data_IF_002136490808
#
_entry.id   IF_002136490808
#
_cell.length_a   1.000
_cell.length_b   1.000
_cell.length_c   1.000
_cell.angle_alpha   90.00
_cell.angle_beta   90.00
_cell.angle_gamma   90.00
#
_symmetry.space_group_name_H-M   'P 1'
#
loop_
_entity.id
_entity.type
_entity.pdbx_description
1 polymer ?
#
# COMPACT_ATOMS: atom_id res chain seq x y z
N UNK A 1 7.60 -7.25 -26.92
CA UNK A 1 6.36 -6.99 -26.10
C UNK A 1 6.49 -6.14 -25.24
N UNK A 2 6.19 -5.05 -24.88
CA UNK A 2 6.16 -3.77 -24.06
C UNK A 2 5.19 -4.34 -22.91
N UNK A 3 5.42 -4.75 -21.35
CA UNK A 3 5.38 -4.30 -20.66
C UNK A 3 5.58 -3.06 -19.90
N UNK A 4 4.43 -2.50 -19.56
CA UNK A 4 4.33 -1.03 -18.70
C UNK A 4 4.53 -1.14 -17.52
N UNK A 5 4.90 -0.26 -16.46
CA UNK A 5 5.40 -0.24 -14.93
C UNK A 5 3.61 -0.57 -14.77
N UNK A 6 2.94 0.31 -15.34
CA UNK A 6 1.22 0.28 -14.59
C UNK A 6 0.64 -1.23 -14.48
N UNK A 7 0.98 -2.01 -15.81
CA UNK A 7 0.64 -3.62 -16.00
C UNK A 7 1.61 -4.42 -14.99
N UNK A 8 2.67 -4.19 -15.05
CA UNK A 8 2.98 -4.79 -13.89
C UNK A 8 2.72 -4.59 -12.67
N UNK A 9 2.53 -3.63 -12.33
CA UNK A 9 2.21 -3.22 -10.87
C UNK A 9 0.59 -3.94 -10.37
N UNK A 10 -0.02 -3.81 -11.94
CA UNK A 10 -1.40 -3.96 -11.42
C UNK A 10 -1.79 -5.78 -11.41
N UNK A 11 -0.68 -6.47 -12.09
CA UNK A 11 -1.05 -7.60 -12.68
C UNK A 11 -0.41 -8.45 -11.94
N UNK A 12 0.81 -7.61 -11.07
CA UNK A 12 1.76 -8.81 -10.32
C UNK A 12 2.04 -8.85 -8.76
N UNK A 13 2.54 -6.75 -8.82
CA UNK A 13 3.38 -6.53 -7.50
C UNK A 13 2.34 -6.42 -6.45
N UNK A 14 1.33 -5.85 -6.99
CA UNK A 14 0.25 -5.13 -5.78
C UNK A 14 -0.07 -6.24 -4.86
N UNK A 15 -0.53 -7.51 -5.70
CA UNK A 15 -1.16 -9.14 -4.99
C UNK A 15 0.55 -8.71 -4.09
N UNK A 16 1.41 -9.34 -4.04
CA UNK A 16 2.64 -9.55 -4.01
C UNK A 16 2.75 -8.85 -2.53
N UNK A 17 2.69 -7.51 -2.82
CA UNK A 17 3.24 -6.57 -1.83
C UNK A 17 1.78 -6.57 -0.76
N UNK A 18 0.82 -6.90 -1.07
CA UNK A 18 -0.21 -6.79 -0.15
C UNK A 18 -0.31 -8.55 0.97
N UNK A 19 0.53 -8.96 0.28
CA UNK A 19 0.38 -10.29 1.39
C UNK A 19 1.43 -10.38 2.59
N UNK A 20 0.74 -10.69 3.40
CA UNK A 20 1.38 -11.07 4.86
C UNK A 20 2.90 -11.84 5.41
N UNK A 21 3.59 -11.14 5.44
CA UNK A 21 5.24 -11.75 5.48
C UNK A 21 5.75 -11.95 6.69
N UNK A 22 5.66 -11.10 7.72
CA UNK A 22 6.37 -11.49 8.40
C UNK A 22 5.36 -11.40 9.76
N UNK A 23 5.87 -11.59 11.26
CA UNK A 23 5.04 -11.62 12.11
C UNK A 23 4.73 -10.26 12.50
N UNK A 24 5.56 -9.00 12.73
CA UNK A 24 5.32 -8.01 13.11
C UNK A 24 4.31 -7.17 11.77
N UNK A 25 3.78 -7.71 10.69
CA UNK A 25 2.97 -7.56 9.47
C UNK A 25 1.45 -8.31 10.69
N UNK A 26 1.77 -9.79 10.95
CA UNK A 26 0.48 -9.97 11.51
C UNK A 26 0.35 -9.64 13.03
N UNK A 27 0.70 -8.75 13.69
CA UNK A 27 0.90 -8.04 15.02
C UNK A 27 0.00 -6.83 14.50
N UNK A 28 0.28 -6.16 13.42
CA UNK A 28 -0.08 -5.08 13.47
C UNK A 28 -1.69 -5.08 12.64
N UNK A 29 -2.15 -6.55 11.99
CA UNK A 29 -3.09 -6.57 11.36
C UNK A 29 -4.01 -6.78 12.59
N UNK A 30 -3.72 -7.84 13.39
CA UNK A 30 -4.44 -7.88 14.52
C UNK A 30 -4.66 -7.16 15.54
N UNK A 31 -3.80 -5.65 15.58
CA UNK A 31 -3.75 -4.91 16.63
C UNK A 31 -5.23 -4.29 15.89
N UNK A 32 -5.39 -3.98 14.28
CA UNK A 32 -6.16 -2.91 13.81
C UNK A 32 -7.63 -3.96 13.70
N UNK A 33 -7.65 -4.80 13.66
CA UNK A 33 -9.10 -5.68 13.75
C UNK A 33 -9.70 -5.18 15.21
N UNK A 34 -8.57 -5.31 16.40
CA UNK A 34 -9.25 -5.47 17.71
C UNK A 34 -9.40 -3.85 17.74
N UNK A 35 -9.10 -2.66 17.11
CA UNK A 35 -8.81 -1.55 17.27
C UNK A 35 -10.38 -1.41 16.50
N UNK A 36 -10.03 -1.34 15.19
CA UNK A 36 -12.11 -1.52 14.52
C UNK A 36 -13.11 -1.87 15.27
N UNK A 37 -12.89 -3.79 15.72
CA UNK A 37 -14.13 -4.00 16.80
C UNK A 37 -14.27 -3.04 17.96
N UNK A 38 -13.18 -2.34 18.44
CA UNK A 38 -13.69 -1.61 19.97
C UNK A 38 -14.04 -0.15 19.22
N UNK A 39 -13.94 0.00 18.06
CA UNK A 39 -14.63 1.56 17.58
C UNK A 39 -15.89 0.68 17.33
N UNK A 40 -16.37 0.09 16.87
CA UNK A 40 -17.58 0.25 16.09
C UNK A 40 -18.22 -0.55 17.62
N UNK A 41 -18.10 -0.86 18.97
CA UNK A 41 -18.36 -1.19 19.92
C UNK A 41 -18.86 -0.09 20.56
N UNK A 42 -18.08 1.41 20.15
CA UNK A 42 -17.72 2.29 21.75
C UNK A 42 -19.34 3.51 20.22
N UNK A 43 -19.76 3.00 19.62
CA UNK A 43 -20.05 4.42 17.89
C UNK A 43 -21.06 3.53 17.81
N UNK A 44 -22.45 4.79 17.27
CA UNK A 44 -23.93 4.36 17.06
C UNK A 44 -23.39 3.96 15.76
N UNK A 45 -24.70 3.91 14.73
CA UNK A 45 -24.57 3.66 13.24
C UNK A 45 -24.01 4.42 12.47
N UNK A 46 -24.24 5.81 13.00
CA UNK A 46 -23.93 6.73 12.15
C UNK A 46 -22.58 7.36 12.10
N UNK A 47 -22.21 7.13 13.15
CA UNK A 47 -20.56 7.12 13.68
C UNK A 47 -20.33 6.41 13.01
N UNK A 48 -20.62 5.30 12.85
CA UNK A 48 -19.65 4.04 12.25
C UNK A 48 -19.51 4.03 10.83
N UNK A 49 -20.66 4.56 10.43
CA UNK A 49 -20.74 4.77 8.92
C UNK A 49 -19.29 6.06 8.31
N UNK A 50 -19.17 7.15 9.26
CA UNK A 50 -18.18 8.15 9.50
C UNK A 50 -17.39 7.68 9.47
N UNK A 51 -16.32 6.76 10.44
CA UNK A 51 -15.87 6.29 10.75
C UNK A 51 -14.95 5.36 9.40
N UNK A 52 -15.89 4.74 9.32
CA UNK A 52 -16.16 3.84 7.79
C UNK A 52 -15.38 4.20 6.57
N UNK A 53 -15.90 5.48 6.53
CA UNK A 53 -16.29 6.48 5.38
C UNK A 53 -14.37 7.31 4.99
N UNK A 54 -13.79 7.25 5.97
CA UNK A 54 -12.85 7.78 6.47
C UNK A 54 -11.76 6.98 6.67
N UNK A 55 -12.01 6.05 6.88
CA UNK A 55 -10.85 4.15 6.68
C UNK A 55 -10.82 4.13 5.33
N UNK A 56 -11.97 4.36 4.32
CA UNK A 56 -12.30 3.70 3.59
C UNK A 56 -11.28 4.27 2.26
N UNK A 57 -11.69 6.13 2.68
CA UNK A 57 -10.47 7.30 2.08
C UNK A 57 -8.77 7.05 2.47
N UNK A 58 -8.81 6.95 3.83
CA UNK A 58 -7.22 6.44 4.18
C UNK A 58 -6.61 5.11 3.45
N UNK A 59 -7.13 4.27 2.89
CA UNK A 59 -7.12 3.11 2.16
C UNK A 59 -6.62 3.43 1.01
N UNK A 60 -7.45 4.31 0.34
CA UNK A 60 -7.64 5.39 -1.42
C UNK A 60 -6.25 5.64 -1.26
N UNK A 61 -5.78 6.61 -0.55
CA UNK A 61 -4.74 7.83 -0.66
C UNK A 61 -3.45 6.36 -0.25
N UNK A 62 -3.36 5.83 0.61
CA UNK A 62 -2.49 5.00 0.75
C UNK A 62 -1.93 3.80 -0.60
N UNK A 63 -2.92 3.49 -1.08
CA UNK A 63 -3.15 2.56 -2.20
C UNK A 63 -2.34 3.28 -3.26
N UNK A 64 -2.35 4.67 -3.15
CA UNK A 64 -2.00 5.26 -4.11
C UNK A 64 -0.34 5.90 -4.05
N UNK A 65 -0.17 5.92 -3.01
CA UNK A 65 1.18 6.31 -2.09
C UNK A 65 2.66 5.02 -2.54
N UNK A 66 1.55 3.94 -2.82
CA UNK A 66 2.49 2.86 -2.71
C UNK A 66 2.52 2.66 -3.72
N UNK A 67 1.74 2.64 -4.80
CA UNK A 67 1.71 2.83 -6.16
C UNK A 67 2.75 3.78 -6.77
N UNK A 68 2.90 5.12 -6.36
CA UNK A 68 3.33 6.10 -6.20
C UNK A 68 5.15 6.08 -6.46
N UNK A 69 5.44 5.19 -4.83
CA UNK A 69 6.85 4.76 -4.51
C UNK A 69 7.56 3.84 -5.46
N UNK A 70 6.36 2.75 -5.80
CA UNK A 70 6.89 1.86 -6.61
C UNK A 70 7.59 2.57 -7.98
N UNK A 71 6.93 3.20 -8.62
CA UNK A 71 7.03 3.91 -9.45
C UNK A 71 8.39 4.80 -9.65
N UNK A 72 8.40 5.60 -8.47
CA UNK A 72 9.35 6.59 -7.96
C UNK A 72 10.69 5.50 -7.93
N UNK A 73 10.53 4.28 -7.17
CA UNK A 73 11.95 3.61 -6.67
C UNK A 73 12.31 2.87 -8.59
N UNK A 74 11.70 2.49 -9.47
CA UNK A 74 11.80 2.16 -10.90
C UNK A 74 12.94 3.09 -11.31
N UNK A 75 12.57 4.56 -11.08
CA UNK A 75 12.89 5.24 -11.99
C UNK A 75 13.97 5.54 -11.34
N UNK A 76 14.48 5.97 -10.41
CA UNK A 76 15.49 6.16 -9.14
C UNK A 76 16.20 4.94 -9.53
N UNK A 77 16.02 3.93 -9.52
CA UNK A 77 16.74 2.58 -9.90
C UNK A 77 17.63 2.65 -11.39
N UNK A 78 16.90 2.70 -12.13
CA UNK A 78 17.43 2.94 -13.77
C UNK A 78 18.54 4.21 -13.72
N UNK A 79 18.08 5.49 -13.23
CA UNK A 79 18.62 6.81 -13.09
C UNK A 79 20.52 5.80 -12.61
N UNK A 80 20.44 5.29 -11.30
CA UNK A 80 21.60 4.88 -10.66
C UNK A 80 21.93 4.04 -11.81
N UNK A 81 21.91 2.81 -12.02
CA UNK A 81 22.16 2.27 -12.69
C UNK A 81 23.27 2.90 -14.17
N UNK A 82 22.03 3.74 -14.84
CA UNK A 82 22.70 4.63 -15.76
C UNK A 82 23.68 5.00 -15.64
N UNK A 83 23.77 5.98 -14.54
CA UNK A 83 24.56 6.81 -13.74
C UNK A 83 26.34 6.16 -13.49
N UNK A 84 25.84 5.33 -12.97
CA UNK A 84 27.11 4.55 -12.61
C UNK A 84 27.88 3.32 -13.68
N UNK A 85 27.26 3.16 -14.75
CA UNK A 85 27.69 2.89 -16.07
C UNK A 85 28.32 3.58 -16.95
N UNK A 86 28.03 4.56 -16.74
CA UNK A 86 28.29 6.03 -17.36
C UNK A 86 29.38 6.47 -16.98
N UNK A 87 30.15 6.46 -15.75
CA UNK A 87 30.95 7.29 -14.62
C UNK A 87 31.61 6.13 -13.91
N UNK A 88 32.22 5.52 -15.22
CA UNK A 88 33.23 3.90 -15.01
C UNK A 88 34.60 5.32 -15.17
#
# INVERSE_FOLDING_TARGET
MKISLDDLWNEYLFEKCSEIESDEERKLTKRIAELHNKVNYLLNEDQQKAVEEYIGALYDIDAFFVKKAFFKGCRFAVSFFIDTALNK
#
